data_IF_912581130529
#
_entry.id   IF_912581130529
#
_cell.length_a   1.000
_cell.length_b   1.000
_cell.length_c   1.000
_cell.angle_alpha   90.00
_cell.angle_beta   90.00
_cell.angle_gamma   90.00
#
_symmetry.space_group_name_H-M   'P 1'
#
loop_
_entity.id
_entity.type
_entity.pdbx_description
1 polymer ?
#
# COMPACT_ATOMS: atom_id res chain seq x y z
N UNK A 1 23.04 10.59 -5.57
CA UNK A 1 22.05 9.12 -5.33
C UNK A 1 21.57 8.88 -4.55
N UNK A 2 22.05 10.24 -2.76
CA UNK A 2 21.23 9.85 -1.76
C UNK A 2 19.79 10.37 -1.84
N UNK A 3 19.79 11.34 -2.48
CA UNK A 3 18.32 12.09 -2.70
C UNK A 3 17.34 11.01 -3.42
N UNK A 4 18.00 10.65 -4.44
CA UNK A 4 16.76 9.55 -5.19
C UNK A 4 16.84 7.85 -3.96
N UNK A 5 17.67 7.99 -2.92
CA UNK A 5 17.53 6.68 -1.74
C UNK A 5 16.26 7.53 -0.93
N UNK A 6 16.13 8.67 -0.98
CA UNK A 6 14.88 9.23 -0.13
C UNK A 6 13.59 9.06 -0.50
N UNK A 7 13.53 8.81 -1.89
CA UNK A 7 12.53 8.83 -2.58
C UNK A 7 12.12 7.11 -2.68
N UNK A 8 12.51 6.04 -2.23
CA UNK A 8 12.64 4.85 -2.60
C UNK A 8 12.21 3.94 -3.83
N UNK A 9 12.70 3.89 -5.17
CA UNK A 9 12.10 3.67 -6.04
C UNK A 9 11.61 2.69 -6.53
N UNK A 10 11.55 1.58 -5.53
CA UNK A 10 11.03 0.58 -5.31
C UNK A 10 9.55 0.69 -5.05
N UNK A 11 8.77 1.78 -4.73
CA UNK A 11 7.99 1.87 -4.11
C UNK A 11 6.90 2.03 -5.49
N UNK A 12 7.57 2.54 -6.44
CA UNK A 12 7.15 2.73 -8.25
C UNK A 12 6.37 1.60 -8.37
N UNK A 13 7.07 0.23 -8.26
CA UNK A 13 6.61 -0.93 -8.63
C UNK A 13 5.09 -1.02 -8.05
N UNK A 14 4.99 -0.69 -6.57
CA UNK A 14 3.56 -0.70 -6.10
C UNK A 14 2.25 -0.35 -6.30
N UNK A 15 3.24 1.21 -6.76
CA UNK A 15 1.97 2.52 -7.52
C UNK A 15 1.97 1.93 -8.98
N UNK A 16 2.45 1.16 -9.67
CA UNK A 16 2.08 0.69 -11.36
C UNK A 16 1.25 -0.78 -10.96
N UNK A 17 1.34 -1.10 -10.00
CA UNK A 17 0.45 -2.50 -10.01
C UNK A 17 -0.61 -1.91 -9.45
N UNK A 18 -0.84 -0.88 -8.75
CA UNK A 18 -2.20 -0.51 -8.34
C UNK A 18 -3.15 0.95 -8.98
N UNK A 19 -2.32 1.90 -9.41
CA UNK A 19 -2.48 2.50 -10.38
C UNK A 19 -2.77 2.90 -11.69
N UNK A 20 -2.23 2.02 -12.79
CA UNK A 20 -2.21 1.42 -14.05
C UNK A 20 -3.31 0.78 -14.13
N UNK A 21 -3.63 -0.67 -13.82
CA UNK A 21 -4.87 -1.01 -14.21
C UNK A 21 -6.37 -0.72 -13.65
N UNK A 22 -6.15 0.37 -12.29
CA UNK A 22 -7.26 1.22 -11.95
C UNK A 22 -7.55 2.22 -13.52
N UNK A 23 -6.32 2.87 -13.82
CA UNK A 23 -6.49 3.79 -15.37
C UNK A 23 -7.37 3.22 -16.72
N UNK A 24 -6.93 1.64 -16.88
CA UNK A 24 -7.70 0.87 -17.79
C UNK A 24 -9.40 0.38 -17.20
N UNK A 25 -9.36 -0.04 -16.04
CA UNK A 25 -10.75 -0.01 -15.77
C UNK A 25 -11.61 1.38 -15.77
N UNK A 26 -11.21 2.63 -15.52
CA UNK A 26 -11.42 3.65 -15.51
C UNK A 26 -12.11 4.02 -16.92
N UNK A 27 -10.96 3.93 -17.71
CA UNK A 27 -11.48 4.69 -19.22
C UNK A 27 -12.10 3.59 -19.79
N UNK A 28 -12.24 2.11 -19.55
CA UNK A 28 -12.78 1.21 -20.09
C UNK A 28 -12.50 0.78 -21.16
N UNK A 29 -10.28 0.94 -21.50
CA UNK A 29 -9.89 0.63 -22.39
C UNK A 29 -8.51 1.09 -22.48
N UNK A 30 -7.91 1.44 -23.42
CA UNK A 30 -6.66 1.40 -23.18
C UNK A 30 -6.07 3.19 -22.60
N UNK A 31 -6.19 3.42 -21.37
CA UNK A 31 -5.38 4.87 -21.38
C UNK A 31 -4.59 5.55 -22.04
N UNK A 32 -4.82 6.80 -22.31
CA UNK A 32 -3.60 7.95 -22.75
C UNK A 32 -2.19 6.96 -22.21
N UNK A 33 -1.03 7.29 -23.20
CA UNK A 33 -0.06 6.92 -22.66
C UNK A 33 0.84 8.07 -21.79
N UNK A 34 0.37 9.26 -22.52
CA UNK A 34 0.98 10.63 -21.61
C UNK A 34 0.25 10.85 -20.53
N UNK A 35 -1.26 10.41 -20.94
CA UNK A 35 -1.70 10.39 -19.10
C UNK A 35 -1.46 9.39 -17.98
N UNK A 36 -1.09 8.42 -18.40
CA UNK A 36 -0.20 7.15 -17.67
C UNK A 36 1.17 7.84 -16.80
N UNK A 37 1.45 8.34 -18.17
CA UNK A 37 3.58 9.01 -17.66
C UNK A 37 2.90 9.51 -16.78
N UNK A 38 2.16 10.71 -16.58
CA UNK A 38 1.86 11.73 -15.90
C UNK A 38 1.58 11.53 -14.73
N UNK A 39 0.34 10.58 -14.27
CA UNK A 39 0.16 10.36 -13.31
C UNK A 39 1.25 9.47 -12.42
N UNK A 40 1.88 8.38 -13.17
CA UNK A 40 2.91 7.81 -12.52
C UNK A 40 4.00 8.33 -12.21
N UNK A 41 4.35 9.47 -13.23
CA UNK A 41 5.47 10.84 -12.53
C UNK A 41 5.04 11.32 -11.27
N UNK A 42 3.56 12.04 -11.18
CA UNK A 42 3.09 12.54 -10.17
C UNK A 42 3.05 11.65 -8.75
N UNK A 43 2.40 10.65 -8.89
CA UNK A 43 2.57 9.72 -7.68
C UNK A 43 3.14 9.38 -7.20
N UNK A 44 4.62 9.34 -8.09
CA UNK A 44 5.88 8.68 -7.44
C UNK A 44 6.59 10.08 -6.86
N UNK A 45 6.41 11.60 -7.26
CA UNK A 45 6.81 12.45 -6.97
C UNK A 45 6.28 12.76 -5.30
N UNK A 46 4.95 12.47 -5.40
CA UNK A 46 4.01 12.43 -4.12
C UNK A 46 4.70 11.71 -2.87
N UNK A 47 4.56 10.48 -3.38
CA UNK A 47 5.02 9.35 -2.69
C UNK A 47 6.70 9.27 -1.99
N UNK A 48 7.82 10.06 -2.96
CA UNK A 48 8.83 10.33 -2.50
C UNK A 48 8.64 11.21 -1.48
N UNK A 49 8.35 12.52 -1.75
CA UNK A 49 7.64 13.59 -0.66
C UNK A 49 7.60 13.02 0.44
N UNK A 50 6.52 12.11 0.66
CA UNK A 50 6.06 11.37 1.93
C UNK A 50 7.06 10.71 2.18
N UNK A 51 7.65 10.19 1.78
CA UNK A 51 9.16 9.16 2.30
C UNK A 51 9.94 10.15 2.46
N UNK A 52 10.46 10.89 2.00
CA UNK A 52 11.27 11.83 2.12
C UNK A 52 10.84 12.67 3.50
N UNK A 53 9.54 13.15 4.20
CA UNK A 53 9.06 13.34 5.03
C UNK A 53 8.95 12.53 6.28
N UNK A 54 8.60 10.95 6.07
CA UNK A 54 8.89 10.02 6.79
C UNK A 54 9.76 10.12 7.40
N UNK A 55 11.19 9.64 6.67
CA UNK A 55 12.57 9.88 7.21
C UNK A 55 12.88 10.76 8.22
N UNK A 56 12.42 11.97 7.61
CA UNK A 56 12.82 13.29 8.60
C UNK A 56 12.35 12.84 9.91
N UNK A 57 10.85 12.70 10.37
CA UNK A 57 10.30 12.58 11.39
C UNK A 57 10.86 11.45 12.05
N UNK A 58 11.27 10.15 11.66
CA UNK A 58 11.55 8.93 12.25
C UNK A 58 12.53 8.52 12.00
N UNK A 59 13.90 10.17 11.73
CA UNK A 59 15.58 9.52 12.25
C UNK A 59 16.17 9.03 13.44
N UNK A 60 15.09 9.63 14.77
CA UNK A 60 15.74 8.78 15.88
C UNK A 60 15.98 7.43 16.20
N UNK A 61 14.41 6.86 15.79
CA UNK A 61 13.96 5.11 15.74
C UNK A 61 14.87 4.61 14.20
N UNK A 62 15.13 5.58 13.72
CA UNK A 62 15.85 4.65 12.24
C UNK A 62 17.25 4.39 12.31
N UNK A 63 17.94 5.15 13.41
CA UNK A 63 19.12 4.94 13.91
C UNK A 63 19.13 3.70 15.11
N UNK A 64 18.22 2.94 15.11
CA UNK A 64 18.09 2.44 16.34
C UNK A 64 18.04 0.84 15.64
N UNK A 65 17.62 0.90 14.54
CA UNK A 65 16.93 -0.32 13.71
C UNK A 65 18.25 -0.81 12.77
N UNK A 66 18.81 -1.75 12.64
CA UNK A 66 19.40 -2.38 12.15
C UNK A 66 19.13 -2.30 10.29
N UNK A 67 17.47 -2.70 9.89
CA UNK A 67 17.40 -1.73 8.41
C UNK A 67 17.27 -0.95 7.86
N UNK A 68 17.33 0.45 8.87
CA UNK A 68 17.09 1.54 8.65
C UNK A 68 18.56 2.44 8.92
N UNK A 69 19.49 1.78 9.72
CA UNK A 69 20.86 2.58 10.17
C UNK A 69 21.42 3.22 9.11
N UNK A 70 21.51 2.77 8.00
CA UNK A 70 21.80 2.62 6.88
C UNK A 70 21.28 4.00 5.64
N UNK A 71 20.15 4.49 6.63
CA UNK A 71 19.42 5.99 5.92
C UNK A 71 20.15 6.68 5.56
N UNK A 72 20.24 7.69 4.25
CA UNK A 72 21.43 8.90 4.39
C UNK A 72 20.68 10.36 5.13
N UNK A 73 19.84 9.62 6.11
CA UNK A 73 19.64 11.14 6.80
C UNK A 73 20.20 10.44 8.19
N UNK A 74 20.67 9.83 8.17
CA UNK A 74 20.91 8.48 9.89
C UNK A 74 22.55 8.53 9.67
N UNK A 75 22.87 8.59 8.56
CA UNK A 75 24.20 8.28 7.76
C UNK A 75 25.07 9.73 7.42
N UNK A 76 23.95 10.59 8.00
CA UNK A 76 24.73 12.19 7.54
C UNK A 76 25.19 12.58 6.04
N UNK A 77 24.39 11.70 5.23
CA UNK A 77 24.95 12.09 3.89
C UNK A 77 23.94 13.18 3.30
N UNK A 78 23.13 13.27 3.86
CA UNK A 78 22.01 14.38 3.73
C UNK A 78 21.70 14.95 5.22
N UNK A 79 21.59 16.39 5.14
CA UNK A 79 21.20 16.91 6.89
C UNK A 79 19.73 16.92 6.38
N UNK A 80 19.37 17.06 7.91
CA UNK A 80 17.41 17.61 8.01
C UNK A 80 16.83 18.25 7.34
N UNK A 81 17.67 19.18 7.36
CA UNK A 81 17.54 20.72 6.44
C UNK A 81 16.92 20.40 5.33
N UNK A 82 17.65 19.78 4.49
CA UNK A 82 18.52 19.51 3.44
C UNK A 82 16.55 18.43 3.22
N UNK A 83 16.93 17.30 3.90
CA UNK A 83 15.63 16.30 3.59
C UNK A 83 14.18 16.70 3.81
N UNK A 84 14.19 17.63 4.35
CA UNK A 84 12.48 18.77 4.98
C UNK A 84 12.41 19.47 3.50
N UNK A 85 13.15 20.62 2.91
CA UNK A 85 13.38 21.10 2.32
C UNK A 85 12.65 20.18 0.92
N UNK A 86 13.85 18.75 0.61
CA UNK A 86 13.46 18.05 -0.28
C UNK A 86 11.91 17.84 -0.74
N UNK A 87 11.93 17.11 0.82
CA UNK A 87 10.17 16.60 0.51
C UNK A 87 9.24 17.40 0.94
N UNK A 88 8.96 18.60 0.85
CA UNK A 88 8.58 19.78 0.66
C UNK A 88 8.12 20.03 -1.08
N UNK A 89 9.12 20.64 -1.48
CA UNK A 89 9.43 20.54 -2.77
C UNK A 89 8.97 19.48 -3.84
N UNK A 90 8.82 18.42 -3.29
CA UNK A 90 8.40 17.04 -4.05
C UNK A 90 6.45 17.29 -3.94
N UNK A 91 6.80 17.98 -2.71
CA UNK A 91 5.22 17.46 -2.70
C UNK A 91 4.80 18.81 -3.47
N UNK A 92 4.82 19.98 -3.54
CA UNK A 92 4.56 20.96 -4.24
C UNK A 92 4.55 20.63 -5.50
N UNK A 93 5.75 20.28 -6.40
CA UNK A 93 5.55 20.16 -7.00
C UNK A 93 4.92 18.63 -7.86
N UNK A 94 4.83 18.23 -6.83
CA UNK A 94 3.58 16.37 -7.55
C UNK A 94 2.35 17.09 -7.59
N UNK A 95 2.26 18.22 -6.47
CA UNK A 95 0.36 18.94 -6.73
C UNK A 95 0.17 19.88 -7.80
N UNK A 96 1.27 20.52 -8.33
CA UNK A 96 1.13 21.31 -9.17
C UNK A 96 1.17 20.38 -10.67
N UNK A 97 1.79 19.48 -10.57
CA UNK A 97 2.14 18.48 -11.65
C UNK A 97 0.60 17.77 -12.10
N UNK A 98 0.33 17.09 -11.02
CA UNK A 98 -1.63 16.65 -11.17
C UNK A 98 -2.40 17.87 -11.22
N UNK A 99 -2.62 18.77 -10.56
CA UNK A 99 -3.41 20.26 -11.01
C UNK A 99 -3.00 20.91 -12.43
N UNK A 100 -2.19 20.93 -12.83
CA UNK A 100 -1.77 21.65 -14.50
C UNK A 100 -1.99 20.67 -15.57
N UNK A 101 -1.61 19.55 -15.11
CA UNK A 101 -1.58 18.30 -16.63
C UNK A 101 -2.46 17.39 -16.34
N UNK A 102 -3.11 17.04 -15.61
CA UNK A 102 -3.83 15.89 -15.34
C UNK A 102 -5.02 16.31 -14.62
N UNK A 103 -5.55 16.54 -13.99
CA UNK A 103 -6.59 17.36 -12.85
C UNK A 103 -6.76 17.59 -11.66
N UNK A 104 -7.33 18.92 -10.74
CA UNK A 104 -7.10 19.53 -9.27
C UNK A 104 -7.85 17.67 -8.26
N UNK A 105 -8.79 17.34 -9.34
CA UNK A 105 -9.17 16.13 -8.00
C UNK A 105 -7.93 15.15 -7.89
N UNK A 106 -7.50 14.62 -8.55
CA UNK A 106 -6.00 14.04 -8.13
C UNK A 106 -4.94 14.39 -7.57
N UNK A 107 -4.62 15.61 -7.65
CA UNK A 107 -4.15 16.62 -7.07
C UNK A 107 -4.12 17.07 -5.63
N UNK A 108 -5.65 16.72 -5.20
CA UNK A 108 -6.13 16.93 -4.21
C UNK A 108 -5.56 15.40 -3.44
N UNK A 109 -6.02 13.99 -4.01
CA UNK A 109 -6.45 12.92 -3.67
C UNK A 109 -4.80 12.77 -3.46
N UNK A 110 -3.38 13.13 -4.17
CA UNK A 110 -2.28 12.90 -3.74
C UNK A 110 -2.02 13.85 -2.87
N UNK A 111 -2.67 14.83 -2.25
CA UNK A 111 -1.64 15.70 -1.62
C UNK A 111 -2.60 14.77 -0.32
N UNK A 112 -3.38 14.77 -0.13
CA UNK A 112 -4.39 14.44 1.00
C UNK A 112 -3.77 12.63 1.80
N UNK A 113 -3.22 12.09 0.38
CA UNK A 113 -2.56 10.74 1.03
C UNK A 113 -1.17 11.12 1.66
N UNK A 114 -0.71 11.75 0.78
CA UNK A 114 0.72 12.23 1.49
C UNK A 114 0.80 12.82 2.98
N UNK A 115 -0.47 13.93 3.05
CA UNK A 115 -0.41 14.50 4.24
C UNK A 115 -0.80 13.51 5.47
N UNK A 116 -2.29 12.71 4.81
CA UNK A 116 -2.28 11.67 5.93
C UNK A 116 -0.98 10.58 6.49
N UNK A 117 -0.31 10.14 5.64
CA UNK A 117 1.14 9.41 5.42
C UNK A 117 2.16 9.88 6.46
N UNK A 118 1.77 11.71 6.13
CA UNK A 118 2.91 12.40 7.10
C UNK A 118 2.00 12.32 8.34
N UNK A 119 1.31 13.06 8.44
CA UNK A 119 0.88 13.57 10.17
C UNK A 119 -0.06 12.15 10.80
N UNK A 120 -0.99 12.01 9.88
CA UNK A 120 -1.84 10.75 10.31
C UNK A 120 -0.92 9.49 11.04
N UNK A 121 -0.57 8.76 10.20
CA UNK A 121 0.31 7.70 10.29
C UNK A 121 1.75 8.13 10.78
N UNK A 122 2.67 8.90 10.14
CA UNK A 122 4.07 8.97 10.57
C UNK A 122 4.03 9.38 12.28
N UNK A 123 3.74 10.72 12.80
CA UNK A 123 3.85 11.48 13.57
C UNK A 123 2.81 11.05 14.86
N UNK A 124 1.48 10.68 14.37
CA UNK A 124 0.07 9.99 15.18
C UNK A 124 0.56 8.49 15.26
N UNK A 125 -0.07 7.52 14.50
CA UNK A 125 -0.37 6.46 14.79
C UNK A 125 0.50 4.91 14.95
N UNK A 126 1.66 5.65 14.14
CA UNK A 126 3.08 4.86 14.00
C UNK A 126 3.62 4.53 15.62
N UNK A 127 3.56 5.67 16.44
CA UNK A 127 4.65 4.79 17.84
C UNK A 127 3.50 5.09 18.67
N UNK A 128 2.07 5.13 18.41
CA UNK A 128 0.67 4.93 19.48
C UNK A 128 -0.36 3.98 19.55
N UNK A 129 -0.29 3.10 18.87
CA UNK A 129 -1.44 2.44 18.76
C UNK A 129 -0.88 1.02 17.76
N UNK A 130 -1.04 0.06 18.06
CA UNK A 130 -1.19 -1.58 17.27
C UNK A 130 -2.18 -1.38 15.68
N UNK A 131 -3.24 -0.71 15.96
CA UNK A 131 -3.92 -0.19 14.63
C UNK A 131 -2.88 0.50 13.77
N UNK A 132 -1.66 1.25 13.77
CA UNK A 132 -1.13 1.74 13.04
C UNK A 132 -0.90 1.12 11.16
N UNK A 133 -0.81 0.05 11.32
CA UNK A 133 -1.10 -0.48 9.54
C UNK A 133 -2.36 -0.02 9.08
N UNK A 134 -3.22 -0.76 10.28
CA UNK A 134 -4.47 -1.17 9.47
C UNK A 134 -5.27 0.76 9.15
N UNK A 135 -4.80 1.92 9.56
CA UNK A 135 -5.07 3.71 9.46
C UNK A 135 -4.25 3.43 8.70
N UNK A 136 -3.08 3.66 9.17
CA UNK A 136 -2.18 4.23 8.08
C UNK A 136 -2.26 3.25 6.60
N UNK A 137 -2.33 2.17 6.49
CA UNK A 137 -2.53 2.13 5.12
C UNK A 137 -3.71 2.72 4.18
N UNK A 138 -4.36 3.53 4.29
CA UNK A 138 -5.60 4.28 3.74
C UNK A 138 -4.02 4.90 3.34
N UNK A 139 -3.06 5.53 3.26
CA UNK A 139 -2.38 6.48 2.32
C UNK A 139 -1.95 5.30 1.05
N UNK A 140 -1.57 4.06 1.46
CA UNK A 140 -1.44 2.95 0.69
C UNK A 140 -2.34 2.97 -0.20
N UNK A 141 -3.66 2.98 -0.37
CA UNK A 141 -4.49 2.67 -1.05
C UNK A 141 -5.25 3.41 -2.13
N UNK A 142 -4.64 5.12 -1.70
CA UNK A 142 -5.07 6.35 -2.64
C UNK A 142 -4.48 5.91 -3.72
N UNK A 143 -3.51 5.49 -4.23
CA UNK A 143 -2.64 4.91 -5.52
C UNK A 143 -4.21 4.97 -6.54
N UNK A 144 -5.14 3.55 -6.28
CA UNK A 144 -6.27 3.87 -6.99
C UNK A 144 -6.99 4.81 -6.81
N UNK A 145 -7.67 5.89 -6.10
CA UNK A 145 -8.33 6.90 -6.26
C UNK A 145 -7.66 7.51 -6.97
N UNK A 146 -6.66 8.05 -7.30
CA UNK A 146 -5.97 8.34 -8.08
C UNK A 146 -5.80 8.04 -9.50
N UNK A 147 -5.64 7.12 -9.90
CA UNK A 147 -5.52 6.10 -11.05
C UNK A 147 -6.92 6.94 -11.36
N UNK A 148 -8.32 5.99 -10.52
CA UNK A 148 -9.41 6.59 -11.66
C UNK A 148 -9.79 7.81 -11.88
N UNK A 149 -9.75 8.77 -10.34
CA UNK A 149 -9.75 10.76 -10.69
C UNK A 149 -9.06 10.72 -12.14
N UNK A 150 -7.79 10.27 -12.12
CA UNK A 150 -6.89 10.96 -13.58
C UNK A 150 -7.35 10.77 -15.00
N UNK A 151 -8.07 9.75 -14.87
CA UNK A 151 -8.89 9.47 -16.07
C UNK A 151 -9.96 9.99 -16.26
N UNK A 152 -10.98 9.74 -15.09
CA UNK A 152 -12.43 10.33 -15.26
C UNK A 152 -12.51 11.97 -14.70
N UNK A 153 -11.79 12.17 -14.03
CA UNK A 153 -12.08 13.59 -13.16
C UNK A 153 -13.22 13.55 -12.20
N UNK A 154 -13.69 12.04 -11.73
CA UNK A 154 -14.67 12.14 -10.96
C UNK A 154 -14.56 11.01 -10.21
N UNK A 155 -15.25 10.96 -8.92
CA UNK A 155 -15.23 9.13 -7.92
C UNK A 155 -16.66 8.53 -8.37
N UNK A 156 -16.20 7.37 -8.87
CA UNK A 156 -17.57 6.36 -8.49
C UNK A 156 -17.26 5.11 -7.69
N UNK A 157 -18.36 4.40 -7.51
CA UNK A 157 -18.37 3.30 -6.18
C UNK A 157 -17.01 2.09 -6.68
N UNK A 158 -16.49 1.96 -8.24
CA UNK A 158 -15.70 1.28 -8.55
C UNK A 158 -14.09 1.14 -7.93
N UNK A 159 -13.44 2.58 -7.96
CA UNK A 159 -12.21 2.65 -7.32
C UNK A 159 -12.26 2.86 -5.37
N UNK A 160 -13.64 3.27 -5.18
CA UNK A 160 -13.86 2.68 -3.81
C UNK A 160 -13.99 1.43 -3.51
N UNK A 161 -14.71 0.40 -3.99
CA UNK A 161 -14.31 -0.81 -3.95
C UNK A 161 -12.85 -1.08 -4.05
N UNK A 162 -12.30 -1.43 -4.69
CA UNK A 162 -10.45 -1.35 -4.97
C UNK A 162 -9.81 -0.77 -3.65
N UNK A 163 -10.16 0.93 -3.72
CA UNK A 163 -10.10 0.66 -2.60
C UNK A 163 -9.97 0.26 -1.52
N UNK A 164 -10.77 -0.36 -1.11
CA UNK A 164 -11.02 -1.20 0.01
C UNK A 164 -10.85 -2.19 0.09
N UNK A 165 -10.52 -2.82 -1.33
CA UNK A 165 -9.41 -4.04 -1.40
C UNK A 165 -8.35 -4.11 -0.77
N UNK A 166 -7.50 -2.78 -1.40
CA UNK A 166 -6.19 -2.59 -0.93
C UNK A 166 -5.80 -2.46 0.60
N UNK A 167 -7.07 -1.63 1.13
CA UNK A 167 -7.34 -1.29 2.70
C UNK A 167 -7.36 -2.45 3.52
N UNK A 168 -8.35 -3.74 2.97
CA UNK A 168 -8.39 -4.85 3.85
C UNK A 168 -7.42 -5.97 3.68
N UNK A 169 -6.62 -5.61 2.08
CA UNK A 169 -5.10 -6.37 2.27
C UNK A 169 -3.92 -5.66 2.49
N UNK A 170 -3.91 -4.73 3.12
CA UNK A 170 -2.89 -4.13 4.05
C UNK A 170 -2.64 -4.72 5.42
N UNK A 171 -3.24 -5.43 6.21
CA UNK A 171 -3.15 -6.01 7.26
C UNK A 171 -2.61 -7.26 7.37
N UNK A 172 -3.54 -7.93 6.41
CA UNK A 172 -3.35 -9.92 6.24
C UNK A 172 -1.64 -9.79 5.35
N UNK A 173 -1.05 -8.77 4.36
CA UNK A 173 0.20 -8.60 3.40
C UNK A 173 0.88 -7.96 4.66
N UNK A 174 1.01 -6.70 5.75
CA UNK A 174 1.69 -6.60 6.81
C UNK A 174 2.03 -7.06 7.97
N UNK A 175 0.53 -8.10 8.25
CA UNK A 175 1.10 -8.90 9.67
C UNK A 175 2.32 -9.88 9.87
N UNK A 176 2.08 -10.92 8.31
CA UNK A 176 3.17 -12.07 8.44
C UNK A 176 4.67 -11.34 8.39
N UNK A 177 4.97 -10.12 7.58
CA UNK A 177 6.00 -9.61 7.51
C UNK A 177 6.82 -8.86 9.29
N UNK A 178 5.70 -8.13 9.85
CA UNK A 178 6.00 -7.79 11.00
C UNK A 178 5.82 -9.18 11.92
N UNK A 179 5.77 -9.82 11.95
CA UNK A 179 5.59 -11.29 12.87
C UNK A 179 7.46 -12.07 12.73
N UNK A 180 7.75 -11.61 11.26
CA UNK A 180 9.17 -12.08 11.61
C UNK A 180 10.14 -11.23 11.91
N UNK A 181 9.86 -9.77 11.69
CA UNK A 181 10.78 -8.82 12.35
C UNK A 181 10.22 -8.00 13.46
N UNK A 182 9.56 -8.72 14.62
CA UNK A 182 9.07 -8.70 15.73
C UNK A 182 10.03 -7.98 16.74
N UNK A 183 10.81 -8.53 16.60
CA UNK A 183 12.26 -8.06 17.59
C UNK A 183 12.96 -6.40 17.51
N UNK A 184 13.10 -6.14 15.78
CA UNK A 184 13.28 -4.91 15.81
C UNK A 184 12.13 -3.94 16.04
N UNK A 185 10.84 -4.26 15.74
CA UNK A 185 9.81 -3.13 16.50
C UNK A 185 9.84 -3.01 17.97
N UNK A 186 10.06 -4.25 18.66
CA UNK A 186 10.22 -4.44 20.20
C UNK A 186 11.30 -3.31 20.92
N UNK A 187 12.35 -3.58 19.75
CA UNK A 187 13.54 -2.45 20.37
C UNK A 187 13.54 -0.96 20.49
N UNK A 188 12.29 -0.54 19.54
CA UNK A 188 12.42 0.62 19.16
C UNK A 188 10.52 1.47 19.82
N UNK A 189 10.01 0.23 20.18
CA UNK A 189 9.46 0.73 20.95
C UNK A 189 7.82 1.17 20.33
N UNK A 190 7.93 0.42 18.76
CA UNK A 190 6.37 0.17 18.51
C UNK A 190 5.88 -0.79 18.30
N UNK A 191 4.52 -0.30 18.37
CA UNK A 191 3.31 -1.46 19.14
C UNK A 191 2.86 -1.69 18.32
N UNK A 192 3.55 -2.79 17.21
CA UNK A 192 2.69 -3.33 15.63
C UNK A 192 2.28 -4.87 17.01
N UNK A 193 0.92 -5.44 15.88
CA UNK A 193 0.10 -5.91 16.57
C UNK A 193 0.83 -7.51 16.74
N UNK A 194 1.91 -7.80 15.96
CA UNK A 194 2.92 -8.94 16.19
C UNK A 194 3.38 -8.67 17.90
N UNK A 195 4.13 -7.17 17.65
CA UNK A 195 4.98 -7.02 19.34
C UNK A 195 3.41 -7.59 20.66
N UNK A 196 2.73 -6.95 20.45
CA UNK A 196 1.74 -6.46 21.65
C UNK A 196 0.59 -7.92 21.87
N UNK A 197 0.49 -9.03 20.61
CA UNK A 197 -0.10 -9.87 20.80
C UNK A 197 0.22 -11.41 20.21
N UNK A 198 -0.18 -12.09 20.67
CA UNK A 198 0.40 -13.83 20.57
C UNK A 198 0.09 -14.15 18.86
N UNK A 199 0.85 -15.01 17.85
CA UNK A 199 0.73 -15.43 16.36
C UNK A 199 -0.77 -16.01 16.51
N UNK A 200 -1.51 -16.89 17.57
CA UNK A 200 -2.49 -16.98 17.57
C UNK A 200 -3.49 -15.74 17.28
N UNK A 201 -3.75 -14.13 18.07
CA UNK A 201 -4.25 -13.47 17.70
C UNK A 201 -4.25 -13.12 16.19
N UNK A 202 -2.87 -12.90 16.13
CA UNK A 202 -2.75 -12.22 14.82
C UNK A 202 -3.12 -12.87 13.63
N UNK A 203 -3.18 -14.35 13.54
CA UNK A 203 -3.35 -15.23 12.66
C UNK A 203 -4.90 -14.99 12.67
N UNK A 204 -5.63 -14.66 13.70
CA UNK A 204 -7.31 -14.78 13.57
C UNK A 204 -7.74 -13.47 12.77
N UNK A 205 -6.82 -12.72 12.99
CA UNK A 205 -6.98 -11.36 12.22
C UNK A 205 -6.61 -11.09 10.92
N UNK A 206 -5.68 -12.12 10.43
CA UNK A 206 -5.53 -12.08 9.16
C UNK A 206 -6.30 -12.89 8.34
N UNK A 207 -6.65 -13.81 9.25
CA UNK A 207 -8.37 -14.69 8.20
C UNK A 207 -9.52 -13.61 8.36
N UNK A 208 -10.00 -12.97 9.16
CA UNK A 208 -11.02 -12.07 9.60
C UNK A 208 -10.54 -10.91 8.32
N UNK A 209 -9.61 -10.16 8.30
CA UNK A 209 -9.55 -9.41 7.22
C UNK A 209 -9.83 -10.01 5.77
N UNK A 210 -9.53 -10.93 5.81
CA UNK A 210 -9.13 -11.84 4.20
C UNK A 210 -10.42 -11.93 3.73
N UNK A 211 -11.16 -12.46 4.77
CA UNK A 211 -13.01 -12.57 4.41
C UNK A 211 -13.32 -11.00 4.02
N UNK A 212 -13.06 -10.61 4.56
CA UNK A 212 -13.86 -8.98 4.10
C UNK A 212 -13.15 -8.66 3.24
N UNK A 213 -11.97 -8.64 2.91
CA UNK A 213 -11.21 -8.36 1.46
C UNK A 213 -11.69 -9.71 -0.04
N UNK A 214 -11.72 -10.75 0.13
CA UNK A 214 -12.32 -11.62 -0.81
C UNK A 214 -13.57 -11.03 -0.91
N UNK A 215 -14.54 -10.91 0.06
CA UNK A 215 -15.59 -10.16 -0.37
C UNK A 215 -15.90 -9.08 -1.15
N UNK A 216 -14.95 -7.95 -0.63
CA UNK A 216 -15.43 -6.78 -1.12
C UNK A 216 -14.97 -6.51 -2.53
N UNK A 217 -13.66 -7.55 -2.98
CA UNK A 217 -12.90 -8.13 -4.24
C UNK A 217 -14.58 -8.34 -4.95
N UNK A 218 -15.84 -9.10 -4.57
CA UNK A 218 -16.55 -9.73 -5.77
C UNK A 218 -17.53 -8.28 -5.46
N UNK A 219 -17.31 -7.31 -5.13
CA UNK A 219 -18.35 -6.18 -4.92
C UNK A 219 -18.32 -5.44 -6.15
N UNK A 220 -17.45 -5.42 -6.94
CA UNK A 220 -16.74 -5.01 -8.08
C UNK A 220 -17.77 -5.58 -9.34
N UNK A 221 -18.04 -6.48 -9.23
CA UNK A 221 -18.56 -7.51 -10.32
C UNK A 221 -20.02 -6.55 -10.60
N UNK A 222 -21.03 -6.87 -9.54
CA UNK A 222 -22.30 -6.15 -9.30
C UNK A 222 -22.36 -4.79 -10.08
N UNK A 223 -21.61 -3.57 -9.61
CA UNK A 223 -21.10 -2.64 -10.45
C UNK A 223 -21.05 -2.12 -11.79
N UNK A 224 -21.15 -3.23 -12.42
CA UNK A 224 -21.04 -3.58 -13.78
C UNK A 224 -20.28 -3.11 -14.76
N UNK A 225 -18.67 -2.87 -13.66
CA UNK A 225 -17.13 -2.70 -14.41
C UNK A 225 -16.51 -3.31 -14.75
N UNK A 226 -16.93 -5.00 -14.28
CA UNK A 226 -16.52 -5.85 -14.43
C UNK A 226 -16.87 -7.08 -15.08
N UNK A 227 -16.38 -8.17 -15.87
CA UNK A 227 -17.44 -9.01 -16.01
C UNK A 227 -16.40 -10.45 -16.22
N UNK A 228 -17.02 -11.86 -16.68
CA UNK A 228 -16.54 -13.10 -16.19
C UNK A 228 -15.35 -13.31 -15.76
N UNK A 229 -14.19 -12.78 -16.43
CA UNK A 229 -13.26 -12.67 -16.49
C UNK A 229 -12.30 -12.38 -14.81
N UNK A 230 -12.52 -11.00 -14.69
CA UNK A 230 -12.69 -10.62 -13.22
C UNK A 230 -13.00 -11.25 -12.31
N UNK A 231 -14.41 -11.84 -12.41
CA UNK A 231 -15.10 -12.62 -11.16
C UNK A 231 -14.18 -13.74 -11.32
N UNK A 232 -13.76 -14.83 -12.17
CA UNK A 232 -13.39 -16.05 -11.97
C UNK A 232 -12.47 -16.10 -11.22
N UNK A 233 -10.77 -14.69 -11.42
CA UNK A 233 -9.89 -14.50 -11.40
C UNK A 233 -9.89 -14.37 -9.70
N UNK A 234 -11.26 -13.35 -9.03
CA UNK A 234 -11.31 -12.86 -7.75
C UNK A 234 -11.78 -14.03 -7.16
N UNK A 235 -12.28 -14.81 -7.48
CA UNK A 235 -12.69 -16.04 -6.87
C UNK A 235 -11.79 -17.69 -6.31
N UNK A 236 -10.57 -17.46 -7.75
CA UNK A 236 -9.98 -18.72 -7.37
C UNK A 236 -8.85 -17.84 -6.89
N UNK A 237 -8.28 -16.77 -6.83
CA UNK A 237 -7.30 -16.43 -5.70
C UNK A 237 -7.61 -16.30 -4.63
N UNK A 238 -9.15 -15.35 -4.70
CA UNK A 238 -9.23 -15.64 -2.97
C UNK A 238 -9.59 -16.87 -2.31
N UNK A 239 -9.77 -17.96 -3.04
CA UNK A 239 -10.07 -19.14 -2.49
C UNK A 239 -8.60 -19.36 -2.61
N UNK A 240 -7.53 -19.56 -3.08
CA UNK A 240 -6.56 -19.75 -2.63
C UNK A 240 -6.23 -18.89 -1.38
N UNK A 241 -6.18 -17.64 -1.68
CA UNK A 241 -5.49 -16.66 -0.52
C UNK A 241 -6.25 -17.29 1.26
N UNK A 242 -7.49 -17.64 0.69
CA UNK A 242 -8.03 -17.84 2.11
C UNK A 242 -7.50 -19.27 2.82
N UNK A 243 -7.14 -19.81 1.53
CA UNK A 243 -6.65 -20.77 2.13
C UNK A 243 -5.21 -21.30 2.56
N UNK A 244 -4.43 -20.14 2.36
CA UNK A 244 -3.06 -19.99 3.38
C UNK A 244 -3.31 -19.37 4.22
N UNK A 245 -3.97 -18.16 4.37
CA UNK A 245 -4.50 -17.93 5.54
C UNK A 245 -4.67 -18.74 6.63
N UNK A 246 -5.98 -19.81 6.62
CA UNK A 246 -6.28 -20.64 7.48
C UNK A 246 -4.90 -21.67 7.79
N UNK A 247 -4.32 -21.73 6.23
CA UNK A 247 -2.99 -22.85 6.74
C UNK A 247 -2.20 -21.87 7.74
N UNK A 248 -1.54 -20.35 7.70
CA UNK A 248 -0.84 -19.90 9.02
C UNK A 248 -1.90 -20.56 10.35
N UNK A 249 -3.17 -19.71 10.11
CA UNK A 249 -3.90 -19.73 11.36
C UNK A 249 -3.84 -21.03 12.26
N UNK A 250 -3.62 -22.58 11.46
CA UNK A 250 -3.55 -23.38 12.01
C UNK A 250 -2.27 -23.86 12.72
N UNK A 251 -1.24 -23.29 11.94
CA UNK A 251 0.34 -23.45 12.39
C UNK A 251 0.33 -22.76 13.39
N UNK A 252 -0.34 -21.52 13.49
CA UNK A 252 -0.12 -20.81 14.88
C UNK A 252 -0.94 -21.36 16.09
N UNK A 253 -1.75 -21.95 16.04
CA UNK A 253 -3.07 -22.74 16.73
C UNK A 253 -2.14 -24.04 17.32
N UNK A 254 -1.39 -24.51 16.48
CA UNK A 254 -0.43 -25.55 16.89
C UNK A 254 1.14 -25.05 17.55
N UNK A 255 1.15 -23.84 18.14
CA UNK A 255 2.23 -23.39 18.29
C UNK A 255 3.56 -23.54 17.61
N UNK A 256 3.35 -23.66 16.63
CA UNK A 256 4.98 -23.58 15.71
C UNK A 256 5.08 -22.18 15.42
N UNK A 257 6.68 -22.20 16.27
CA UNK A 257 7.71 -21.11 15.89
C UNK A 257 8.95 -21.31 15.21
N UNK A 258 9.41 -19.84 14.19
CA UNK A 258 9.93 -19.82 13.40
C UNK A 258 9.53 -20.34 12.36
N UNK A 259 10.85 -20.59 11.44
CA UNK A 259 10.66 -21.04 10.01
C UNK A 259 9.44 -22.12 9.73
N UNK A 260 9.03 -22.42 10.82
CA UNK A 260 7.79 -23.57 10.37
C UNK A 260 6.81 -23.02 10.41
N UNK A 261 6.63 -22.05 10.87
CA UNK A 261 5.33 -20.69 10.99
C UNK A 261 5.15 -20.82 9.48
N UNK A 262 5.58 -20.20 8.57
CA UNK A 262 5.79 -19.78 7.34
C UNK A 262 5.16 -18.67 6.78
N UNK A 263 4.97 -17.29 8.31
CA UNK A 263 4.53 -16.44 7.72
C UNK A 263 5.12 -15.77 6.46
N UNK A 264 6.38 -15.80 5.81
CA UNK A 264 6.75 -15.06 4.83
C UNK A 264 6.05 -15.91 3.60
N UNK A 265 6.06 -16.89 3.73
CA UNK A 265 5.21 -17.73 2.33
C UNK A 265 3.88 -16.66 2.03
N UNK A 266 2.64 -16.36 3.33
CA UNK A 266 2.03 -15.98 3.04
C UNK A 266 2.21 -14.54 2.35
N UNK A 267 2.93 -13.85 3.06
CA UNK A 267 3.20 -12.46 2.39
C UNK A 267 3.95 -12.81 0.89
N UNK A 268 4.47 -13.20 0.45
CA UNK A 268 4.86 -13.30 -0.67
C UNK A 268 3.60 -13.61 -1.69
N UNK A 269 2.69 -14.35 -1.23
CA UNK A 269 1.51 -15.11 -1.83
C UNK A 269 0.59 -13.57 -1.89
N UNK A 270 0.18 -12.59 -0.87
CA UNK A 270 -0.46 -12.22 -1.00
C UNK A 270 0.05 -10.81 -2.06
N UNK A 271 1.20 -10.50 -2.19
CA UNK A 271 1.75 -9.92 -3.25
C UNK A 271 1.14 -10.43 -4.96
N UNK A 272 1.50 -11.93 -5.05
CA UNK A 272 0.58 -12.63 -5.97
C UNK A 272 -0.86 -12.92 -6.31
N UNK A 273 -1.36 -12.48 -4.96
CA UNK A 273 -2.80 -12.67 -5.15
C UNK A 273 -3.18 -10.88 -5.66
N UNK A 274 -2.93 -10.36 -5.26
CA UNK A 274 -3.13 -8.41 -5.57
C UNK A 274 -2.38 -8.46 -7.25
N UNK A 275 -1.56 -8.98 -7.37
CA UNK A 275 -0.95 -8.66 -8.95
C UNK A 275 -2.18 -9.54 -9.39
N UNK A 276 -2.44 -10.58 -9.33
CA UNK A 276 -3.71 -11.43 -10.48
C UNK A 276 -4.73 -10.27 -10.50
N UNK A 277 -5.39 -10.38 -9.02
CA UNK A 277 -6.29 -9.42 -8.98
C UNK A 277 -6.50 -7.92 -9.83
N UNK A 278 -5.55 -7.03 -9.77
CA UNK A 278 -5.34 -5.79 -10.45
C UNK A 278 -5.13 -6.22 -12.01
N UNK A 279 -4.18 -7.36 -12.43
CA UNK A 279 -3.92 -7.81 -13.71
C UNK A 279 -5.31 -7.94 -14.44
N UNK A 280 -6.27 -8.73 -13.25
CA UNK A 280 -7.43 -8.81 -13.66
C UNK A 280 -8.48 -7.54 -13.83
N UNK A 281 -8.36 -6.86 -13.69
CA UNK A 281 -9.13 -5.25 -13.18
C UNK A 281 -8.37 -4.46 -14.48
N UNK A 282 -7.01 -4.60 -15.28
CA UNK A 282 -6.90 -4.15 -16.27
C UNK A 282 -7.52 -4.66 -17.74
N UNK A 283 -7.25 -6.09 -17.49
CA UNK A 283 -7.43 -6.85 -18.98
C UNK A 283 -9.24 -6.81 -19.15
N UNK A 284 -10.16 -7.11 -17.75
CA UNK A 284 -11.42 -7.47 -17.93
C UNK A 284 -12.02 -6.57 -18.98
N UNK A 285 -11.36 -5.09 -19.06
CA UNK A 285 -12.50 -4.21 -19.97
C UNK A 285 -11.98 -4.77 -21.38
N UNK A 286 -10.95 -5.10 -21.73
CA UNK A 286 -11.00 -6.01 -23.11
C UNK A 286 -11.84 -7.43 -23.47
N UNK A 287 -12.30 -8.17 -22.54
CA UNK A 287 -13.09 -9.27 -22.67
C UNK A 287 -13.93 -9.16 -22.33
N UNK A 288 -14.90 -7.98 -22.35
CA UNK A 288 -16.17 -8.05 -22.31
C UNK A 288 -17.44 -7.57 -23.17
#
# INVERSE_FOLDING_TARGET
MAFVALTKPRIIELLLITTVPVMFLAQQGVPDLKLVLLTCLGGYLSAGGANALNMYIDRDIDALMDRTSQRPLVTGMVSPRECLAFGITLAVVSTLLFGLTVNWLSAWLALGALLFYVVVYTMILKRRTSQNIVWGGIAGCMPVLIGWSSVTNSMSWAPVVLFMVMFFWTPPHYWPLSMKVKDDYARVGVPMLPVVASNKVVARQIVLYSWVMVGVSLLLTPLGYTGWFYTLVAVVAGGWWLWEAHALQTRAKAEVTGAKLKEMRLFHWSITYVSLLFVAVAVDPFLR
#
